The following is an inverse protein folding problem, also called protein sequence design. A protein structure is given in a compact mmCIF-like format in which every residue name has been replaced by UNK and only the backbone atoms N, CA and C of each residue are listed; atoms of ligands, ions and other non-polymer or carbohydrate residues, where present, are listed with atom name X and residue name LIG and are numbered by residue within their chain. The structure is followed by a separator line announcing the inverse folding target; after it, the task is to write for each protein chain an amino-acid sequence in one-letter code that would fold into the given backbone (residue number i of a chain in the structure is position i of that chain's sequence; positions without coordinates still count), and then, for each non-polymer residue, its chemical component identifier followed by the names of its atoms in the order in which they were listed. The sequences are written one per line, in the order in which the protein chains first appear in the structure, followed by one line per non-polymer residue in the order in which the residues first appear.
data_IF_696526350556
#
_entry.id   IF_696526350556
#
_cell.length_a   1.000
_cell.length_b   1.000
_cell.length_c   1.000
_cell.angle_alpha   90.00
_cell.angle_beta   90.00
_cell.angle_gamma   90.00
#
_symmetry.space_group_name_H-M   'P 1'
#
loop_
_entity.id
_entity.type
_entity.pdbx_description
1 polymer ?
#
# COMPACT_ATOMS: atom_id res chain seq x y z
N UNK A 1 -0.72 16.57 18.10
CA UNK A 1 -1.34 17.12 17.21
C UNK A 1 -0.95 18.56 16.66
N UNK A 2 -0.66 19.33 17.47
CA UNK A 2 -0.49 20.51 17.57
C UNK A 2 0.68 21.28 16.47
N UNK A 3 1.99 20.25 16.12
CA UNK A 3 2.78 20.46 15.15
C UNK A 3 2.13 20.29 13.84
N UNK A 4 1.55 19.09 13.57
CA UNK A 4 0.57 19.20 12.45
C UNK A 4 -0.73 20.06 12.16
N UNK A 5 -0.68 20.52 12.94
CA UNK A 5 -1.72 21.79 12.50
C UNK A 5 -1.00 22.90 12.64
N UNK A 6 0.15 23.41 13.23
CA UNK A 6 1.38 24.37 12.97
C UNK A 6 1.53 24.32 11.07
N UNK A 7 2.05 23.23 11.25
CA UNK A 7 2.64 23.05 9.60
C UNK A 7 1.63 23.05 9.03
N UNK A 8 0.43 22.87 8.90
CA UNK A 8 -0.64 22.79 7.84
C UNK A 8 -1.62 24.40 7.90
N UNK A 9 -1.07 25.32 8.93
CA UNK A 9 -1.58 26.39 9.34
C UNK A 9 -0.64 27.89 8.52
N UNK A 10 0.67 27.36 9.17
CA UNK A 10 1.77 28.25 8.76
C UNK A 10 2.52 27.82 8.10
N UNK A 11 2.51 26.41 7.25
CA UNK A 11 3.11 26.15 5.72
C UNK A 11 4.45 25.65 6.28
N UNK A 12 4.86 25.05 4.94
CA UNK A 12 6.09 24.03 4.92
C UNK A 12 6.67 24.42 3.43
N UNK A 13 8.37 23.95 4.08
CA UNK A 13 8.60 24.76 2.28
C UNK A 13 7.95 23.70 1.43
N UNK A 14 8.22 23.52 0.03
CA UNK A 14 7.89 22.73 -0.94
C UNK A 14 9.12 22.36 -1.67
N UNK A 15 9.06 20.65 -1.65
CA UNK A 15 10.08 19.89 -1.52
C UNK A 15 10.15 20.07 -3.38
N UNK A 16 11.00 19.51 -3.73
CA UNK A 16 11.36 19.25 -5.45
C UNK A 16 10.38 17.75 -5.97
N UNK A 17 10.05 16.96 -5.01
CA UNK A 17 9.46 15.96 -5.25
C UNK A 17 7.90 16.50 -5.06
N UNK A 18 7.75 16.92 -4.35
CA UNK A 18 6.78 17.61 -4.45
C UNK A 18 6.28 18.33 -5.07
N UNK A 19 6.80 19.37 -6.07
CA UNK A 19 6.74 20.26 -6.85
C UNK A 19 6.33 19.31 -8.28
N UNK A 20 7.15 18.48 -8.53
CA UNK A 20 7.18 17.31 -9.59
C UNK A 20 5.83 16.87 -9.21
N UNK A 21 5.58 15.87 -8.71
CA UNK A 21 4.17 15.48 -8.38
C UNK A 21 3.10 16.36 -8.35
N UNK A 22 3.02 17.63 -8.43
CA UNK A 22 1.75 18.43 -8.32
C UNK A 22 1.70 18.79 -9.81
N UNK A 23 2.93 19.00 -10.75
CA UNK A 23 2.79 19.13 -11.98
C UNK A 23 2.35 17.88 -13.11
N UNK A 24 3.57 16.74 -12.71
CA UNK A 24 2.97 15.81 -13.28
C UNK A 24 1.33 15.18 -13.61
N UNK A 25 0.45 15.52 -12.46
CA UNK A 25 -0.77 15.29 -12.25
C UNK A 25 -1.31 16.49 -12.47
N UNK A 26 -1.07 17.81 -12.98
CA UNK A 26 -1.75 18.98 -12.90
C UNK A 26 -2.81 18.69 -14.14
N UNK A 27 -3.13 18.70 -15.16
CA UNK A 27 -3.64 18.08 -16.19
C UNK A 27 -5.11 17.49 -15.73
N UNK A 28 -4.43 16.09 -14.64
CA UNK A 28 -5.19 15.49 -14.68
C UNK A 28 -6.56 16.04 -13.64
N UNK A 29 -5.75 16.90 -12.36
CA UNK A 29 -6.89 17.02 -11.55
C UNK A 29 -7.21 18.56 -11.20
N UNK A 30 -6.39 19.33 -12.21
CA UNK A 30 -6.95 20.77 -11.76
C UNK A 30 -8.37 20.89 -12.07
N UNK A 31 -9.44 20.21 -12.29
CA UNK A 31 -10.70 20.34 -12.91
C UNK A 31 -11.02 19.88 -11.38
N UNK A 32 -10.78 18.81 -10.69
CA UNK A 32 -10.97 17.95 -9.60
C UNK A 32 -11.05 19.22 -8.40
N UNK A 33 -12.88 19.10 -7.56
CA UNK A 33 -12.59 19.99 -6.77
C UNK A 33 -11.99 20.52 -5.41
N UNK A 34 -11.54 21.73 -5.56
CA UNK A 34 -10.49 21.75 -4.26
C UNK A 34 -9.33 21.73 -4.30
N UNK A 35 -8.55 21.03 -6.08
CA UNK A 35 -7.64 20.70 -5.91
C UNK A 35 -6.59 22.25 -6.80
N UNK A 36 -6.89 22.96 -6.97
CA UNK A 36 -6.51 24.27 -7.64
C UNK A 36 -6.46 25.25 -6.70
N UNK A 37 -7.22 25.45 -5.60
CA UNK A 37 -7.39 26.35 -4.21
C UNK A 37 -6.10 25.83 -3.20
N UNK A 38 -5.88 24.21 -3.25
CA UNK A 38 -5.41 23.87 -2.51
C UNK A 38 -3.88 23.52 -2.78
N UNK A 39 -3.42 23.25 -4.01
CA UNK A 39 -2.53 22.67 -4.55
C UNK A 39 -1.61 23.60 -5.97
N UNK A 40 -2.11 24.74 -6.24
CA UNK A 40 -2.06 25.50 -7.02
C UNK A 40 -1.24 27.18 -6.64
N UNK A 41 0.02 27.76 -7.09
CA UNK A 41 -0.12 29.52 -6.39
C UNK A 41 -0.43 29.69 -8.36
N UNK A 42 -1.25 30.69 -8.35
CA UNK A 42 -1.82 31.09 -9.59
C UNK A 42 -1.67 30.49 -11.12
N UNK A 43 -2.66 29.35 -10.81
CA UNK A 43 -2.82 28.00 -11.73
C UNK A 43 -1.40 26.85 -11.96
N UNK A 44 0.09 27.58 -11.04
CA UNK A 44 0.60 26.41 -11.33
C UNK A 44 1.43 25.34 -10.14
N UNK A 45 1.78 24.70 -10.40
CA UNK A 45 2.78 24.07 -8.99
C UNK A 45 3.16 25.26 -8.56
N UNK A 46 3.31 25.00 -6.99
CA UNK A 46 4.41 25.91 -6.38
C UNK A 46 6.06 25.67 -6.70
N UNK A 47 6.44 26.53 -6.49
CA UNK A 47 8.26 26.50 -6.69
C UNK A 47 8.88 25.57 -5.94
N UNK A 48 10.12 25.35 -5.60
CA UNK A 48 10.77 24.42 -4.50
C UNK A 48 11.15 25.36 -3.35
N UNK A 49 11.31 25.45 -2.13
CA UNK A 49 11.89 26.12 -1.33
C UNK A 49 10.45 27.62 -1.16
N UNK A 50 9.08 27.44 -2.05
CA UNK A 50 8.43 28.50 -1.79
C UNK A 50 7.22 27.64 -0.25
N UNK A 51 6.91 28.70 0.38
CA UNK A 51 6.10 28.13 0.95
C UNK A 51 4.49 27.51 0.91
N UNK A 52 4.33 26.40 1.28
CA UNK A 52 3.08 25.51 1.03
C UNK A 52 2.41 26.13 2.55
N UNK A 53 0.96 26.15 2.49
CA UNK A 53 0.00 26.27 3.20
C UNK A 53 -1.38 25.30 3.18
N UNK A 54 -1.76 25.40 3.99
CA UNK A 54 -2.89 24.07 3.98
C UNK A 54 -3.84 24.23 4.82
N UNK A 55 -4.51 25.74 4.87
CA UNK A 55 -5.30 26.18 6.21
C UNK A 55 -6.78 25.19 6.42
N UNK A 56 -7.57 24.85 5.53
CA UNK A 56 -8.32 23.85 5.37
C UNK A 56 -8.34 22.55 6.28
N UNK A 57 -6.75 22.30 6.10
CA UNK A 57 -6.24 20.81 6.56
C UNK A 57 -5.93 21.06 8.16
N UNK A 58 -5.60 22.66 8.23
CA UNK A 58 -5.41 22.85 9.93
C UNK A 58 -7.00 22.94 10.93
N UNK A 59 -7.71 23.02 10.00
CA UNK A 59 -9.14 23.71 10.25
C UNK A 59 -9.92 22.07 10.71
N UNK A 60 -9.15 20.97 9.87
CA UNK A 60 -9.90 19.91 10.21
C UNK A 60 -8.72 18.67 11.17
N UNK A 61 -7.43 19.53 11.18
CA UNK A 61 -7.02 18.69 12.24
C UNK A 61 -6.81 19.35 14.15
N UNK A 62 -7.90 20.56 13.95
CA UNK A 62 -8.01 21.70 14.66
C UNK A 62 -9.51 20.35 15.69
N UNK A 63 -10.50 20.25 14.73
CA UNK A 63 -11.63 19.43 15.19
C UNK A 63 -11.05 18.00 15.33
N UNK A 64 -10.50 17.36 15.02
CA UNK A 64 -9.76 16.43 15.84
C UNK A 64 -9.14 16.36 16.83
N UNK A 65 -8.54 17.71 17.10
CA UNK A 65 -7.96 17.84 18.38
C UNK A 65 -9.37 17.50 18.93
N UNK A 66 -10.01 18.22 18.89
CA UNK A 66 -10.99 18.80 19.94
C UNK A 66 -11.70 17.69 20.29
N UNK A 67 -12.49 17.25 19.20
CA UNK A 67 -13.71 16.50 18.82
C UNK A 67 -13.37 14.74 19.00
N UNK A 68 -11.99 14.38 19.24
CA UNK A 68 -11.38 13.47 19.50
C UNK A 68 -11.19 12.67 17.82
N UNK A 69 -10.26 11.59 17.56
CA UNK A 69 -9.58 11.07 16.42
C UNK A 69 -10.80 10.00 16.12
N UNK A 70 -11.95 9.82 16.70
CA UNK A 70 -13.09 9.10 16.33
C UNK A 70 -14.12 10.00 15.65
N UNK A 71 -14.05 11.45 15.62
CA UNK A 71 -14.76 12.28 14.36
C UNK A 71 -14.48 12.00 13.23
N UNK A 72 -13.57 11.50 12.54
CA UNK A 72 -13.27 10.97 11.43
C UNK A 72 -14.43 10.14 10.69
N UNK A 73 -14.66 9.34 11.86
CA UNK A 73 -15.81 8.69 11.34
C UNK A 73 -17.09 7.69 11.79
N UNK A 74 -17.61 9.00 13.13
CA UNK A 74 -18.36 8.53 13.90
C UNK A 74 -19.25 9.96 14.32
N UNK A 75 -17.97 11.16 14.50
CA UNK A 75 -18.44 12.55 14.81
C UNK A 75 -18.76 13.54 13.71
N UNK A 76 -18.75 14.64 13.96
CA UNK A 76 -19.14 15.85 12.90
C UNK A 76 -18.31 15.84 11.65
N UNK A 77 -17.45 15.56 11.91
CA UNK A 77 -16.15 15.65 10.74
C UNK A 77 -16.94 14.14 10.14
N UNK A 78 -17.08 12.98 10.09
CA UNK A 78 -17.64 11.95 9.61
C UNK A 78 -18.95 12.28 8.54
N UNK A 79 -19.57 13.04 9.04
CA UNK A 79 -20.68 13.93 8.42
C UNK A 79 -20.43 14.75 6.95
N UNK A 80 -19.85 15.70 7.68
CA UNK A 80 -18.88 16.86 6.87
C UNK A 80 -18.51 15.97 5.39
N UNK A 81 -17.78 14.82 5.58
CA UNK A 81 -16.72 13.72 4.64
C UNK A 81 -18.51 13.17 3.82
N UNK A 82 -18.94 12.78 4.27
CA UNK A 82 -19.97 12.17 3.96
C UNK A 82 -20.94 13.25 2.56
N UNK A 83 -20.99 14.37 3.73
CA UNK A 83 -21.53 15.13 2.83
C UNK A 83 -20.89 15.40 1.46
N UNK A 84 -19.97 16.18 1.61
CA UNK A 84 -18.95 16.11 0.65
C UNK A 84 -18.56 15.09 -0.49
N UNK A 85 -18.63 13.86 -0.20
CA UNK A 85 -18.57 13.10 -0.98
C UNK A 85 -19.91 12.39 -1.48
N UNK A 86 -21.26 12.69 -1.16
CA UNK A 86 -22.12 12.65 -2.06
C UNK A 86 -22.84 13.35 -2.93
N UNK A 87 -21.44 15.19 -2.83
CA UNK A 87 -22.06 15.85 -3.20
C UNK A 87 -21.22 15.85 -5.48
N UNK A 88 -20.05 15.29 -4.33
CA UNK A 88 -19.19 14.32 -5.82
C UNK A 88 -19.76 13.32 -6.47
N UNK A 89 -20.80 12.81 -5.97
CA UNK A 89 -21.21 11.48 -6.42
C UNK A 89 -20.56 10.04 -6.18
N UNK A 90 -20.07 10.07 -5.17
CA UNK A 90 -19.05 8.80 -4.78
C UNK A 90 -19.82 7.85 -3.92
N UNK A 91 -19.66 7.13 -4.04
CA UNK A 91 -20.77 6.04 -3.06
C UNK A 91 -20.25 5.19 -1.79
N UNK A 92 -19.33 6.07 -1.59
CA UNK A 92 -19.30 5.93 -0.02
C UNK A 92 -20.13 6.93 1.01
N UNK A 93 -20.58 6.19 1.75
CA UNK A 93 -22.04 7.04 2.78
C UNK A 93 -21.38 6.75 4.01
N UNK A 94 -22.14 7.96 5.03
CA UNK A 94 -22.15 8.15 6.26
C UNK A 94 -21.77 6.68 6.99
N UNK A 95 -22.60 5.56 6.52
CA UNK A 95 -22.59 4.38 7.21
C UNK A 95 -21.54 3.46 6.77
N UNK A 96 -21.07 3.49 6.01
CA UNK A 96 -19.88 3.12 5.68
C UNK A 96 -18.32 3.58 6.72
N UNK A 97 -18.37 5.15 6.54
CA UNK A 97 -17.49 5.45 6.98
C UNK A 97 -17.97 4.98 9.23
N UNK A 98 -18.88 4.98 9.44
CA UNK A 98 -18.94 4.65 10.87
C UNK A 98 -19.43 3.04 10.71
N UNK A 99 -19.15 2.00 9.99
CA UNK A 99 -19.07 0.98 9.72
C UNK A 99 -17.78 0.30 9.88
N UNK A 100 -16.82 1.57 9.27
CA UNK A 100 -15.23 0.77 9.27
C UNK A 100 -14.40 1.03 10.59
N UNK A 101 -13.76 -0.26 10.77
CA UNK A 101 -13.13 -1.01 11.87
C UNK A 101 -11.92 -0.82 11.42
N UNK A 102 -10.74 -0.36 12.07
CA UNK A 102 -9.11 -0.66 11.50
C UNK A 102 -8.77 -2.37 12.74
N UNK A 103 -8.55 -2.86 11.43
CA UNK A 103 -7.90 -4.24 12.10
C UNK A 103 -6.38 -3.88 12.64
N UNK A 104 -6.43 -4.62 13.22
CA UNK A 104 -4.97 -4.92 14.19
C UNK A 104 -4.30 -6.61 14.24
N UNK A 105 -4.12 -7.14 12.58
CA UNK A 105 -4.07 -8.06 12.66
C UNK A 105 -2.26 -8.63 13.40
N UNK A 106 -2.19 -10.07 13.90
CA UNK A 106 -1.18 -10.42 14.41
C UNK A 106 0.12 -10.40 13.08
N UNK A 107 1.60 -10.37 13.48
CA UNK A 107 2.14 -10.37 12.39
C UNK A 107 2.55 -11.70 11.38
N UNK A 108 3.11 -11.66 10.70
CA UNK A 108 3.58 -12.73 9.95
C UNK A 108 5.20 -13.01 10.52
N UNK A 109 5.35 -14.19 10.70
CA UNK A 109 6.44 -14.39 11.08
C UNK A 109 7.26 -15.20 10.41
N UNK A 110 8.76 -15.09 10.11
CA UNK A 110 9.63 -16.25 9.57
C UNK A 110 10.84 -16.24 10.18
N UNK A 111 11.18 -17.68 10.72
CA UNK A 111 12.19 -18.18 10.97
C UNK A 111 13.57 -18.31 10.04
N UNK A 112 14.49 -17.11 10.69
CA UNK A 112 15.63 -17.01 9.63
C UNK A 112 17.04 -17.51 10.70
N UNK A 113 17.93 -17.82 9.91
CA UNK A 113 19.16 -18.11 10.22
C UNK A 113 19.73 -16.79 11.21
N UNK A 114 19.25 -16.21 11.04
CA UNK A 114 19.86 -14.96 11.81
C UNK A 114 18.88 -14.11 12.65
N UNK A 115 18.27 -14.69 12.53
CA UNK A 115 16.65 -14.09 13.72
C UNK A 115 15.24 -14.53 12.83
N UNK A 116 14.20 -13.99 14.06
CA UNK A 116 12.87 -14.13 13.38
C UNK A 116 12.72 -12.80 12.68
N UNK A 117 12.21 -12.88 11.75
CA UNK A 117 12.08 -11.70 10.93
C UNK A 117 10.24 -11.30 11.11
N UNK A 118 9.64 -10.34 11.36
CA UNK A 118 8.47 -10.17 10.81
C UNK A 118 7.51 -8.93 9.77
N UNK A 119 6.73 -9.37 9.61
CA UNK A 119 5.95 -8.53 8.36
C UNK A 119 4.65 -8.49 8.63
N UNK A 120 3.93 -7.38 7.83
CA UNK A 120 2.63 -7.67 7.55
C UNK A 120 1.77 -8.66 7.19
N UNK A 121 0.63 -8.86 7.38
CA UNK A 121 -0.26 -10.12 6.83
C UNK A 121 -0.55 -8.85 5.67
N UNK A 122 -1.76 -10.41 5.35
CA UNK A 122 -2.61 -9.48 4.18
C UNK A 122 -3.60 -8.41 4.57
N UNK A 123 -4.13 -7.74 4.22
CA UNK A 123 -3.60 -7.21 2.57
C UNK A 123 -2.49 -7.06 1.77
N UNK A 124 -1.49 -6.73 2.74
CA UNK A 124 -0.42 -5.96 2.56
C UNK A 124 0.25 -7.27 1.23
N UNK A 125 1.83 -7.16 0.87
CA UNK A 125 2.45 -8.15 0.05
C UNK A 125 3.75 -8.38 1.27
N UNK A 126 3.67 -8.22 2.69
CA UNK A 126 4.45 -8.55 3.67
C UNK A 126 5.25 -10.39 3.27
N UNK A 127 4.18 -11.38 3.13
CA UNK A 127 4.48 -13.06 2.79
C UNK A 127 5.44 -12.67 1.89
N UNK A 128 5.38 -11.82 0.41
CA UNK A 128 6.15 -12.24 -0.23
C UNK A 128 7.62 -11.78 -0.05
N UNK A 129 7.60 -10.68 0.82
CA UNK A 129 8.76 -10.51 1.62
C UNK A 129 9.21 -11.51 2.15
N UNK A 130 8.71 -11.77 3.17
CA UNK A 130 9.53 -12.98 3.89
C UNK A 130 9.73 -14.30 3.35
N UNK A 131 8.82 -14.75 2.47
CA UNK A 131 9.27 -16.00 1.38
C UNK A 131 10.06 -15.85 0.69
N UNK A 132 10.19 -14.52 -0.43
CA UNK A 132 11.65 -14.44 -0.81
C UNK A 132 12.97 -14.64 0.06
N UNK A 133 12.94 -14.23 1.48
CA UNK A 133 13.77 -14.26 2.43
C UNK A 133 14.15 -15.43 3.03
N UNK A 134 13.15 -16.80 3.17
CA UNK A 134 13.07 -17.66 3.60
C UNK A 134 13.63 -18.61 2.58
N UNK A 135 12.98 -18.53 1.38
CA UNK A 135 13.77 -19.08 0.48
C UNK A 135 14.93 -19.08 0.49
N UNK A 136 15.53 -17.70 -0.03
CA UNK A 136 17.54 -17.40 0.27
C UNK A 136 18.09 -17.87 1.60
N UNK A 137 17.74 -18.29 2.38
CA UNK A 137 18.16 -18.57 3.65
C UNK A 137 18.19 -20.16 3.56
N UNK A 138 17.65 -20.48 2.55
CA UNK A 138 17.88 -22.00 2.28
C UNK A 138 18.71 -22.53 1.24
N UNK A 139 18.97 -21.24 0.86
CA UNK A 139 19.90 -21.48 -0.43
C UNK A 139 21.54 -20.91 0.03
N UNK A 140 22.64 -21.63 -0.50
CA UNK A 140 23.97 -21.26 -0.08
C UNK A 140 24.77 -20.04 -0.88
N UNK A 141 24.08 -19.07 -0.33
CA UNK A 141 24.37 -17.30 -0.88
C UNK A 141 25.38 -17.04 -0.12
N UNK A 142 25.90 -17.62 0.81
CA UNK A 142 27.45 -16.96 1.13
C UNK A 142 28.45 -17.44 0.16
N UNK A 143 28.48 -18.32 -0.47
CA UNK A 143 29.42 -19.03 -1.38
C UNK A 143 28.76 -18.46 -3.09
N UNK A 144 28.02 -17.76 -3.62
CA UNK A 144 27.34 -16.94 -4.37
C UNK A 144 28.72 -16.36 -4.94
N UNK A 145 28.85 -16.19 -6.23
CA UNK A 145 28.95 -14.87 -6.95
C UNK A 145 28.17 -14.02 -7.23
N UNK A 146 28.34 -12.80 -7.59
CA UNK A 146 27.52 -12.15 -8.10
C UNK A 146 26.16 -12.02 -9.16
N UNK A 147 26.75 -12.99 -9.99
CA UNK A 147 25.83 -13.69 -11.00
C UNK A 147 24.69 -15.00 -10.36
N UNK A 148 25.05 -15.62 -9.46
CA UNK A 148 24.44 -16.74 -8.98
C UNK A 148 23.65 -15.89 -8.04
N UNK A 149 23.96 -14.47 -7.07
CA UNK A 149 23.35 -14.26 -6.39
C UNK A 149 22.57 -13.08 -6.93
N UNK A 150 22.45 -12.92 -7.70
CA UNK A 150 21.24 -12.26 -8.48
C UNK A 150 20.53 -13.40 -9.17
N UNK A 151 20.48 -14.51 -9.61
CA UNK A 151 19.68 -15.15 -10.22
C UNK A 151 18.99 -15.93 -9.24
N UNK A 152 19.94 -16.43 -7.95
CA UNK A 152 18.69 -16.82 -6.71
C UNK A 152 17.85 -15.86 -6.45
N UNK A 153 18.23 -14.75 -6.15
CA UNK A 153 17.78 -13.86 -5.83
C UNK A 153 16.05 -13.83 -6.25
N UNK A 154 16.30 -13.82 -8.00
CA UNK A 154 15.05 -13.46 -8.94
C UNK A 154 14.50 -15.00 -9.09
N UNK A 155 14.78 -15.82 -8.82
CA UNK A 155 14.04 -17.49 -8.86
C UNK A 155 13.38 -17.46 -7.64
N UNK A 156 13.89 -17.20 -6.46
CA UNK A 156 13.35 -17.13 -4.92
C UNK A 156 11.92 -15.68 -5.22
N UNK A 157 12.45 -14.66 -5.82
CA UNK A 157 11.17 -14.42 -6.04
C UNK A 157 9.67 -14.83 -7.10
N UNK A 158 10.50 -15.10 -8.11
CA UNK A 158 9.41 -15.84 -9.01
C UNK A 158 8.67 -17.18 -7.96
N UNK A 159 9.18 -17.60 -7.47
CA UNK A 159 8.46 -18.63 -6.72
C UNK A 159 7.59 -17.92 -5.20
N UNK A 160 8.16 -16.69 -4.66
CA UNK A 160 7.15 -16.29 -3.40
C UNK A 160 6.31 -15.68 -4.30
N UNK A 161 6.25 -14.61 -5.46
CA UNK A 161 4.80 -14.48 -6.17
C UNK A 161 4.00 -15.43 -6.69
N UNK A 162 4.32 -16.70 -6.85
CA UNK A 162 3.58 -17.60 -7.65
C UNK A 162 2.88 -18.47 -6.30
N UNK A 163 3.39 -18.54 -5.00
CA UNK A 163 2.99 -18.67 -4.18
C UNK A 163 2.08 -17.69 -3.67
N UNK A 164 2.06 -16.84 -3.52
CA UNK A 164 0.82 -14.99 -3.32
C UNK A 164 0.13 -15.52 -4.13
N UNK A 165 0.05 -15.78 -5.28
CA UNK A 165 -0.79 -15.56 -6.82
C UNK A 165 -1.78 -17.15 -6.39
N UNK A 166 -1.41 -18.43 -5.91
CA UNK A 166 -1.86 -19.63 -5.69
C UNK A 166 -3.17 -19.36 -4.35
N UNK A 167 -2.99 -18.28 -3.69
CA UNK A 167 -3.17 -18.52 -2.03
C UNK A 167 -3.84 -17.02 -1.80
N UNK A 168 -3.78 -16.16 -2.63
CA UNK A 168 -3.88 -14.57 -1.98
C UNK A 168 -4.75 -14.02 -3.61
N UNK A 169 -5.65 -14.55 -3.47
CA UNK A 169 -6.57 -14.14 -4.66
C UNK A 169 -7.47 -13.35 -3.83
N UNK A 170 -8.45 -13.44 -3.35
CA UNK A 170 -9.10 -12.11 -3.03
C UNK A 170 -9.09 -12.23 -1.33
N UNK A 171 -9.23 -11.04 -0.59
CA UNK A 171 -8.81 -10.35 0.75
C UNK A 171 -10.41 -11.09 1.49
N UNK A 172 -11.60 -11.17 0.35
CA UNK A 172 -12.35 -11.89 1.30
C UNK A 172 -12.63 -13.44 1.27
N UNK A 173 -11.63 -13.95 1.04
CA UNK A 173 -12.06 -15.65 0.52
C UNK A 173 -10.11 -16.30 1.21
N UNK A 174 -9.53 -15.59 1.78
CA UNK A 174 -8.23 -15.95 2.28
C UNK A 174 -8.94 -17.61 3.22
N UNK A 175 -9.10 -18.39 2.92
CA UNK A 175 -9.28 -19.88 3.56
C UNK A 175 -8.25 -20.05 4.32
N UNK A 176 -6.84 -20.05 3.92
CA UNK A 176 -5.25 -20.59 3.94
C UNK A 176 -5.00 -19.64 5.26
N UNK A 177 -4.41 -20.10 6.18
CA UNK A 177 -3.59 -19.75 7.16
C UNK A 177 -2.00 -19.37 6.42
N UNK A 178 -2.25 -18.29 6.08
CA UNK A 178 -1.08 -17.62 5.84
C UNK A 178 0.43 -17.60 6.36
N UNK A 179 0.26 -17.97 7.87
CA UNK A 179 1.51 -18.31 8.11
C UNK A 179 2.30 -19.31 8.03
N UNK A 180 1.16 -20.41 7.11
CA UNK A 180 1.46 -22.16 7.03
C UNK A 180 2.30 -21.82 5.66
N UNK A 181 2.55 -20.57 4.92
CA UNK A 181 3.18 -20.46 3.63
C UNK A 181 4.47 -19.89 4.45
N UNK A 182 4.97 -19.96 5.39
CA UNK A 182 5.88 -19.06 5.67
C UNK A 182 6.98 -20.60 6.87
N UNK A 183 6.21 -21.51 6.75
CA UNK A 183 7.00 -22.41 7.73
C UNK A 183 8.11 -23.45 6.67
N UNK A 184 9.29 -23.76 7.18
CA UNK A 184 9.95 -24.56 6.53
C UNK A 184 9.73 -26.22 5.69
N UNK A 185 9.03 -26.75 5.74
CA UNK A 185 8.04 -27.60 4.67
C UNK A 185 7.64 -26.69 3.64
N UNK A 186 6.50 -25.59 3.81
CA UNK A 186 6.82 -25.07 2.79
C UNK A 186 7.21 -24.17 2.08
N UNK A 187 8.29 -23.89 2.14
CA UNK A 187 9.59 -22.75 1.79
C UNK A 187 10.68 -24.16 1.20
N UNK A 188 10.89 -24.92 1.58
CA UNK A 188 12.36 -25.80 1.24
C UNK A 188 11.76 -26.26 -0.28
N UNK A 189 10.58 -27.07 -0.60
CA UNK A 189 10.33 -27.78 -1.72
C UNK A 189 10.26 -26.05 -3.03
N UNK A 190 10.22 -24.99 -2.60
CA UNK A 190 10.37 -23.57 -3.00
C UNK A 190 12.33 -23.32 -3.92
N UNK A 191 13.03 -23.74 -2.59
CA UNK A 191 13.98 -23.96 -2.52
C UNK A 191 14.65 -24.58 -3.65
N UNK A 192 14.64 -25.82 -3.28
CA UNK A 192 15.08 -26.81 -3.79
C UNK A 192 14.69 -27.03 -5.50
N UNK A 193 13.40 -26.18 -6.13
CA UNK A 193 13.47 -26.09 -7.37
C UNK A 193 14.04 -24.74 -7.80
N UNK A 194 15.05 -24.31 -7.19
CA UNK A 194 16.03 -23.44 -8.13
C UNK A 194 17.05 -24.03 -8.46
N UNK A 195 17.60 -23.54 -9.75
CA UNK A 195 18.35 -24.53 -10.81
C UNK A 195 19.47 -23.06 -10.88
N UNK A 196 20.70 -23.53 -10.43
CA UNK A 196 21.90 -22.12 -10.77
C UNK A 196 22.23 -22.49 -12.09
N UNK A 197 21.63 -23.41 -12.95
CA UNK A 197 22.25 -23.22 -14.30
C UNK A 197 21.00 -22.87 -15.23
N UNK A 198 19.59 -22.56 -14.84
CA UNK A 198 19.02 -22.63 -15.68
C UNK A 198 17.35 -21.94 -15.08
N UNK A 199 17.10 -20.69 -15.53
CA UNK A 199 16.23 -19.97 -15.10
C UNK A 199 14.53 -20.58 -15.43
N UNK A 200 13.46 -20.20 -14.21
CA UNK A 200 12.30 -20.66 -14.71
C UNK A 200 11.65 -19.55 -15.60
N UNK A 201 10.75 -20.54 -16.27
CA UNK A 201 9.71 -19.12 -16.88
C UNK A 201 9.04 -18.14 -15.84
N UNK A 202 8.88 -17.03 -16.42
CA UNK A 202 8.03 -15.97 -15.78
C UNK A 202 6.85 -16.33 -15.86
N UNK A 203 5.94 -17.11 -14.73
CA UNK A 203 4.55 -17.12 -14.93
C UNK A 203 3.52 -16.00 -15.31
N UNK A 204 2.88 -16.92 -16.01
CA UNK A 204 1.50 -16.16 -16.81
C UNK A 204 1.22 -14.93 -16.17
N UNK A 205 1.62 -13.66 -16.71
CA UNK A 205 1.09 -12.07 -16.40
C UNK A 205 -0.39 -12.39 -16.32
N UNK A 206 -1.39 -12.78 -14.92
CA UNK A 206 -1.86 -12.12 -14.43
C UNK A 206 -2.52 -10.85 -14.77
N UNK A 207 -3.10 -10.33 -15.92
CA UNK A 207 -3.68 -8.52 -16.02
C UNK A 207 -4.52 -8.34 -15.03
N UNK A 208 -4.08 -7.14 -14.12
CA UNK A 208 -4.73 -6.86 -13.26
C UNK A 208 -6.16 -6.46 -13.64
N UNK A 209 -7.12 -7.08 -12.60
CA UNK A 209 -8.39 -6.29 -12.89
C UNK A 209 -9.38 -6.32 -14.19
N UNK A 210 -9.26 -7.38 -14.88
CA UNK A 210 -10.38 -7.45 -15.90
C UNK A 210 -11.62 -7.90 -15.21
N UNK A 211 -12.57 -7.14 -14.15
CA UNK A 211 -14.29 -7.42 -14.08
C UNK A 211 -14.54 -7.45 -15.16
N UNK A 212 -15.05 -8.89 -15.21
CA UNK A 212 -16.63 -8.98 -16.93
C UNK A 212 -17.34 -8.70 -15.96
N UNK A 213 -17.74 -7.57 -16.23
CA UNK A 213 -19.57 -7.24 -16.57
C UNK A 213 -20.12 -8.26 -17.62
N UNK A 214 -20.24 -9.44 -16.88
CA UNK A 214 -21.51 -9.82 -17.43
C UNK A 214 -22.45 -9.46 -17.22
N UNK A 215 -23.13 -8.39 -18.24
CA UNK A 215 -24.59 -7.94 -18.18
C UNK A 215 -25.52 -9.22 -19.01
N UNK A 216 -26.41 -9.91 -18.83
CA UNK A 216 -27.15 -10.52 -19.52
C UNK A 216 -28.07 -10.29 -18.69
N UNK A 217 -29.17 -8.90 -19.10
CA UNK A 217 -30.54 -8.94 -19.01
C UNK A 217 -31.29 -10.61 -19.23
N UNK A 218 -32.64 -10.94 -18.37
CA UNK A 218 -33.21 -12.13 -18.73
C UNK A 218 -34.11 -12.05 -17.38
#
# INVERSE_FOLDING_TARGET
MADAIGYAEDGIPVTASQAHATASKLEELRHQPGFSETWLVAGEAPRPGSRFRQPALAGTLRMLASDGLDSFYRGPLAERLAQGMAKLGMPVTLGDLQAHRARRPGPLTLQHQQGTLWNLAPPTQGLVSLAILGITDRLKMADADDAQTVHRIVEATKRAFALRDAHITDPRHLDVDVQQLLTPEALQPLADSIDDASASPLGRRQRPGRYRLDGRRG
#
